data_IF_317234013007
#
_entry.id   IF_317234013007
#
_cell.length_a   1.000
_cell.length_b   1.000
_cell.length_c   1.000
_cell.angle_alpha   90.00
_cell.angle_beta   90.00
_cell.angle_gamma   90.00
#
_symmetry.space_group_name_H-M   'P 1'
#
loop_
_entity.id
_entity.type
_entity.pdbx_description
1 polymer ?
#
# COMPACT_ATOMS: atom_id res chain seq x y z
N UNK A 1 22.49 30.29 14.86
CA UNK A 1 22.75 29.81 13.07
C UNK A 1 22.52 28.44 13.65
N UNK A 2 21.11 27.63 13.28
CA UNK A 2 21.49 26.39 13.30
C UNK A 2 22.68 25.61 12.39
N UNK A 3 23.26 24.44 12.45
CA UNK A 3 24.65 23.93 12.23
C UNK A 3 25.03 24.00 10.55
N UNK A 4 25.11 24.31 9.79
CA UNK A 4 24.67 23.78 8.38
C UNK A 4 25.29 23.35 7.64
N UNK A 5 25.96 21.94 8.38
CA UNK A 5 25.99 20.77 8.18
C UNK A 5 25.06 19.34 8.43
N UNK A 6 24.33 19.88 9.38
CA UNK A 6 23.20 18.71 9.25
C UNK A 6 22.08 18.15 7.87
N UNK A 7 22.12 19.38 6.76
CA UNK A 7 21.70 19.72 5.62
C UNK A 7 21.95 19.16 4.58
N UNK A 8 23.07 18.16 4.66
CA UNK A 8 24.03 17.44 3.34
C UNK A 8 24.24 15.97 3.76
N UNK A 9 24.33 15.31 5.36
CA UNK A 9 24.37 14.59 5.62
C UNK A 9 22.86 13.52 4.90
N UNK A 10 23.03 12.49 4.38
CA UNK A 10 21.99 11.40 3.77
C UNK A 10 21.66 10.06 4.68
N UNK A 11 22.97 9.87 5.09
CA UNK A 11 23.18 8.60 5.96
C UNK A 11 24.52 7.82 5.72
N UNK A 12 24.46 7.21 7.74
CA UNK A 12 26.12 6.93 8.08
C UNK A 12 26.22 5.67 8.71
N UNK A 13 27.26 5.01 8.27
CA UNK A 13 27.13 3.72 8.41
C UNK A 13 27.33 3.41 9.80
N UNK A 14 27.55 4.82 10.81
CA UNK A 14 27.67 4.20 12.07
C UNK A 14 26.42 3.62 13.23
N UNK A 15 25.56 4.78 12.08
CA UNK A 15 24.51 4.36 12.81
C UNK A 15 23.94 2.67 13.19
N UNK A 16 24.60 2.38 11.63
CA UNK A 16 24.11 0.75 11.29
C UNK A 16 25.06 -0.04 12.34
N UNK A 17 26.52 0.36 12.30
CA UNK A 17 27.42 -0.12 13.15
C UNK A 17 27.12 -0.11 14.62
N UNK A 18 26.48 0.81 15.40
CA UNK A 18 26.33 0.79 16.54
C UNK A 18 24.86 0.00 16.41
N UNK A 19 23.75 -0.04 15.42
CA UNK A 19 23.01 -1.21 16.06
C UNK A 19 23.49 -2.96 15.91
N UNK A 20 23.97 -3.18 14.54
CA UNK A 20 25.01 -3.93 14.75
C UNK A 20 25.57 -4.98 16.07
N UNK A 21 26.46 -3.65 16.97
CA UNK A 21 27.57 -3.81 17.95
C UNK A 21 26.21 -3.86 19.73
N UNK A 22 25.61 -3.01 19.36
CA UNK A 22 24.59 -3.02 20.59
C UNK A 22 23.41 -4.15 20.98
N UNK A 23 23.24 -4.75 19.75
CA UNK A 23 21.79 -5.46 19.65
C UNK A 23 22.78 -6.89 19.25
N UNK A 24 24.17 -6.86 19.24
CA UNK A 24 24.99 -8.16 19.44
C UNK A 24 24.16 -8.90 18.42
N UNK A 25 24.24 -8.15 17.04
CA UNK A 25 23.80 -9.09 15.80
C UNK A 25 25.07 -9.75 15.28
N UNK A 26 24.58 -11.40 14.68
CA UNK A 26 25.72 -12.05 14.15
C UNK A 26 25.67 -11.67 12.82
N UNK A 27 25.75 -11.08 12.03
CA UNK A 27 26.51 -10.13 10.79
C UNK A 27 27.79 -9.68 10.93
N UNK A 28 28.39 -9.35 9.60
CA UNK A 28 29.51 -8.96 9.33
C UNK A 28 29.29 -7.19 9.65
N UNK A 29 30.28 -6.83 10.01
CA UNK A 29 30.08 -5.03 10.01
C UNK A 29 30.00 -4.51 8.94
N UNK A 30 30.16 -4.70 7.78
CA UNK A 30 30.43 -4.74 6.29
C UNK A 30 28.92 -4.78 6.03
N UNK A 31 27.86 -4.77 6.79
CA UNK A 31 26.62 -5.20 6.19
C UNK A 31 26.23 -3.76 6.27
N UNK A 32 26.47 -2.90 7.34
CA UNK A 32 26.50 -1.78 7.64
C UNK A 32 26.35 -0.68 6.62
N UNK A 33 27.06 -0.89 5.20
CA UNK A 33 27.12 -0.02 4.16
C UNK A 33 26.38 -0.68 3.08
N UNK A 34 25.60 -1.76 3.19
CA UNK A 34 24.92 -2.03 1.71
C UNK A 34 24.12 -1.66 1.02
N UNK A 35 23.25 -0.70 1.86
CA UNK A 35 22.26 -0.13 0.97
C UNK A 35 22.84 1.41 0.83
N UNK A 36 23.32 2.04 1.50
CA UNK A 36 24.74 3.03 0.68
C UNK A 36 25.09 2.51 -0.67
N UNK A 37 26.44 1.52 -0.26
CA UNK A 37 26.56 1.04 -1.39
C UNK A 37 25.74 0.64 -2.91
N UNK A 38 24.64 -0.03 -2.74
CA UNK A 38 23.85 -0.31 -3.62
C UNK A 38 22.91 1.53 -4.11
N UNK A 39 22.72 2.17 -3.39
CA UNK A 39 22.20 3.43 -3.72
C UNK A 39 23.61 4.17 -4.65
N UNK A 40 24.55 4.30 -4.19
CA UNK A 40 25.60 4.98 -4.87
C UNK A 40 26.52 4.56 -5.86
N UNK A 41 25.92 3.25 -5.87
CA UNK A 41 26.04 2.44 -7.44
C UNK A 41 25.13 2.56 -8.61
N UNK A 42 24.52 2.85 -7.75
CA UNK A 42 23.05 2.96 -8.97
C UNK A 42 23.08 4.43 -9.35
N UNK A 43 23.22 5.42 -8.66
CA UNK A 43 23.64 7.14 -9.01
C UNK A 43 24.53 6.67 -9.94
N UNK A 44 26.21 6.10 -9.93
CA UNK A 44 26.81 6.32 -10.72
C UNK A 44 27.22 5.72 -11.79
N UNK A 45 26.12 4.47 -12.01
CA UNK A 45 25.52 4.14 -13.15
C UNK A 45 24.48 4.86 -14.08
N UNK A 46 23.72 6.02 -13.40
CA UNK A 46 22.83 6.68 -14.36
C UNK A 46 23.75 8.00 -14.41
N UNK A 47 25.12 8.74 -14.45
CA UNK A 47 25.40 9.87 -15.02
C UNK A 47 25.21 10.91 -13.60
N UNK A 48 24.75 10.58 -11.92
CA UNK A 48 23.90 11.25 -11.46
C UNK A 48 24.86 12.02 -10.30
N UNK A 49 26.80 12.03 -10.62
CA UNK A 49 27.05 12.54 -9.44
C UNK A 49 28.04 13.48 -9.85
N UNK A 50 28.10 14.13 -8.72
CA UNK A 50 28.67 15.41 -9.01
C UNK A 50 29.98 15.80 -9.78
N UNK A 51 30.70 16.67 -10.30
CA UNK A 51 31.87 17.12 -11.10
C UNK A 51 32.93 16.98 -9.90
N UNK A 52 33.33 17.11 -8.59
CA UNK A 52 34.05 17.38 -7.66
C UNK A 52 34.47 15.87 -7.21
N UNK A 53 33.15 15.15 -7.07
CA UNK A 53 33.14 13.86 -6.66
C UNK A 53 34.02 12.97 -8.10
N UNK A 54 33.51 13.36 -9.03
CA UNK A 54 34.55 12.49 -10.17
C UNK A 54 35.53 12.92 -10.55
N UNK A 55 35.81 13.90 -9.84
CA UNK A 55 37.59 14.08 -10.01
C UNK A 55 38.47 13.72 -8.78
N UNK A 56 37.90 13.58 -7.85
CA UNK A 56 38.54 12.84 -6.51
C UNK A 56 38.45 11.35 -6.52
N UNK A 57 37.54 10.84 -7.12
CA UNK A 57 37.04 9.32 -7.22
C UNK A 57 37.07 8.52 -8.85
N UNK A 58 37.98 9.31 -9.49
CA UNK A 58 37.37 9.08 -10.51
C UNK A 58 38.18 7.68 -11.50
N UNK A 59 39.06 6.76 -10.90
CA UNK A 59 39.29 5.41 -10.68
C UNK A 59 38.27 4.43 -10.58
N UNK A 60 37.60 4.84 -8.75
CA UNK A 60 36.91 3.87 -8.38
C UNK A 60 35.48 3.96 -9.49
N UNK A 61 34.82 5.53 -9.90
CA UNK A 61 33.35 5.29 -10.63
C UNK A 61 33.78 4.75 -12.18
N UNK A 62 35.10 4.53 -12.56
CA UNK A 62 35.77 3.94 -13.59
C UNK A 62 35.30 2.46 -13.26
N UNK A 63 36.26 1.98 -12.54
CA UNK A 63 36.01 0.25 -11.50
C UNK A 63 34.67 0.14 -11.35
N UNK A 64 33.81 0.67 -11.02
CA UNK A 64 32.32 0.62 -10.63
C UNK A 64 31.83 0.25 -12.12
N UNK A 65 31.87 0.97 -13.03
CA UNK A 65 31.54 1.07 -14.53
C UNK A 65 31.84 -0.10 -15.37
N UNK A 66 33.01 -0.47 -14.86
CA UNK A 66 33.53 -1.01 -16.15
C UNK A 66 33.87 -3.06 -15.41
N UNK A 67 33.70 -2.73 -14.22
CA UNK A 67 33.55 -4.38 -13.35
C UNK A 67 33.29 -3.88 -11.89
N UNK A 68 31.73 -4.01 -12.12
CA UNK A 68 31.25 -3.50 -10.98
C UNK A 68 30.96 -5.02 -9.79
N UNK A 69 31.03 -6.06 -10.55
CA UNK A 69 31.33 -7.37 -9.50
C UNK A 69 32.30 -7.98 -9.03
N UNK A 70 33.46 -7.01 -9.19
CA UNK A 70 34.43 -7.17 -8.62
C UNK A 70 34.68 -5.77 -7.38
N UNK A 71 33.90 -4.86 -7.65
CA UNK A 71 34.23 -3.49 -7.16
C UNK A 71 33.51 -3.66 -5.66
N UNK A 72 34.35 -3.99 -4.74
CA UNK A 72 33.34 -3.57 -3.48
C UNK A 72 33.31 -2.45 -2.94
N UNK A 73 32.02 -1.23 -3.36
CA UNK A 73 31.74 -0.16 -3.07
C UNK A 73 31.76 0.19 -1.13
N UNK A 74 31.47 -1.30 -0.65
CA UNK A 74 31.42 -0.76 0.67
C UNK A 74 32.47 -0.99 2.13
N UNK A 75 33.74 -1.24 1.12
CA UNK A 75 35.44 -1.06 1.10
C UNK A 75 35.36 0.64 1.30
N UNK A 76 34.88 1.12 0.00
CA UNK A 76 35.57 2.07 -0.77
C UNK A 76 35.01 3.15 0.19
N UNK A 77 33.32 3.15 0.73
CA UNK A 77 32.59 4.25 1.39
C UNK A 77 33.05 4.48 2.35
N UNK A 78 33.57 3.34 3.51
CA UNK A 78 34.25 3.13 4.67
C UNK A 78 36.02 3.68 4.32
N UNK A 79 36.50 3.78 3.37
CA UNK A 79 38.08 4.10 3.54
C UNK A 79 38.21 5.11 3.06
N UNK A 80 37.40 5.67 1.87
CA UNK A 80 37.54 6.70 1.16
C UNK A 80 36.57 8.10 1.59
N UNK A 81 35.24 7.71 1.68
CA UNK A 81 34.04 8.35 2.09
C UNK A 81 33.88 8.15 3.78
N UNK A 82 34.52 7.95 4.54
CA UNK A 82 34.59 8.36 5.89
C UNK A 82 33.11 7.61 6.43
N UNK A 83 32.62 6.78 5.75
CA UNK A 83 31.52 5.79 6.07
C UNK A 83 30.00 6.23 6.34
N UNK A 84 30.49 7.47 5.52
CA UNK A 84 28.89 8.00 4.87
C UNK A 84 28.72 8.37 3.10
N UNK A 85 27.03 8.94 3.39
CA UNK A 85 26.69 9.49 2.26
C UNK A 85 25.96 10.73 1.94
N UNK A 86 26.90 11.33 1.31
CA UNK A 86 26.32 13.23 1.27
C UNK A 86 25.66 13.65 0.13
N UNK A 87 24.80 14.36 0.19
CA UNK A 87 24.10 14.90 -0.67
C UNK A 87 24.91 15.67 -1.54
N UNK A 88 26.36 16.30 -1.40
CA UNK A 88 27.15 17.23 -1.88
C UNK A 88 27.84 15.71 -3.16
N UNK A 89 27.83 14.57 -3.32
CA UNK A 89 28.51 13.68 -3.76
C UNK A 89 27.47 13.54 -5.06
N UNK A 90 26.37 14.01 -5.59
CA UNK A 90 25.62 14.25 -6.51
C UNK A 90 25.70 15.35 -7.44
N UNK A 91 24.84 15.21 -8.35
CA UNK A 91 24.77 16.68 -9.33
C UNK A 91 23.67 17.01 -9.33
N UNK A 92 23.06 17.98 -9.56
CA UNK A 92 22.33 18.72 -9.45
C UNK A 92 20.16 17.80 -9.42
N UNK A 93 20.65 17.29 -10.23
CA UNK A 93 19.12 16.14 -10.68
C UNK A 93 19.74 15.20 -9.45
N UNK A 94 20.54 14.85 -9.36
CA UNK A 94 20.73 13.08 -8.25
C UNK A 94 20.41 14.39 -7.02
N UNK A 95 20.64 14.86 -6.53
CA UNK A 95 20.68 15.44 -5.19
C UNK A 95 18.80 15.75 -5.00
N UNK A 96 18.87 16.44 -6.22
CA UNK A 96 17.11 17.07 -5.69
C UNK A 96 16.19 15.14 -5.83
N UNK A 97 17.10 14.62 -6.32
CA UNK A 97 15.78 12.87 -6.50
C UNK A 97 16.25 12.40 -4.99
N UNK A 98 17.35 12.29 -4.80
CA UNK A 98 18.25 11.99 -3.48
C UNK A 98 17.16 12.42 -1.91
N UNK A 99 17.26 13.96 -2.20
CA UNK A 99 16.36 14.53 -1.19
C UNK A 99 14.90 14.79 -1.65
N UNK A 100 14.19 13.91 -2.47
CA UNK A 100 12.97 13.30 -2.54
C UNK A 100 12.87 11.90 -2.19
N UNK A 101 13.73 11.02 -2.00
CA UNK A 101 13.70 10.08 -1.71
C UNK A 101 14.23 9.47 -0.18
N UNK A 102 15.12 9.91 0.27
CA UNK A 102 15.68 10.04 1.44
C UNK A 102 14.51 10.83 2.52
N UNK A 103 14.18 11.89 2.16
CA UNK A 103 13.38 13.35 2.99
C UNK A 103 12.13 13.99 2.78
N UNK A 104 11.68 13.29 1.31
CA UNK A 104 10.46 13.67 0.58
C UNK A 104 9.66 14.21 1.63
N UNK A 105 8.82 15.24 1.02
CA UNK A 105 7.88 15.95 1.92
C UNK A 105 6.21 14.99 2.35
N UNK A 106 6.00 13.58 1.27
CA UNK A 106 5.31 12.90 1.80
C UNK A 106 5.64 11.56 2.82
N UNK A 107 6.74 11.91 3.06
CA UNK A 107 7.57 10.43 3.45
C UNK A 107 7.70 9.17 2.93
N UNK A 108 7.13 9.60 1.46
CA UNK A 108 6.95 8.46 1.08
C UNK A 108 7.29 8.86 -0.87
N UNK A 109 7.81 7.64 -1.50
CA UNK A 109 8.48 6.88 -1.44
C UNK A 109 9.57 6.95 -0.89
N UNK A 110 10.43 6.37 -0.09
CA UNK A 110 11.39 6.58 1.29
C UNK A 110 12.41 5.31 0.84
N UNK A 111 14.02 5.64 0.85
CA UNK A 111 14.64 4.51 0.26
C UNK A 111 15.09 3.65 1.30
N UNK A 112 15.68 3.93 2.40
CA UNK A 112 15.57 2.76 3.70
C UNK A 112 14.09 1.78 3.84
N UNK A 113 12.61 2.78 3.60
CA UNK A 113 11.45 1.79 3.95
C UNK A 113 11.57 0.61 2.49
N UNK A 114 12.06 0.93 1.08
CA UNK A 114 12.30 0.15 0.32
C UNK A 114 13.01 -0.90 0.61
N UNK A 115 14.44 -0.97 1.21
CA UNK A 115 14.85 -1.54 1.81
C UNK A 115 14.64 -2.95 2.55
N UNK A 116 13.76 -2.59 3.41
CA UNK A 116 13.00 -3.12 4.20
C UNK A 116 11.98 -3.71 3.75
N UNK A 117 10.78 -3.51 2.69
CA UNK A 117 10.04 -3.80 1.88
C UNK A 117 10.89 -5.15 0.91
N UNK A 118 12.05 -5.10 0.70
CA UNK A 118 13.04 -5.78 -0.41
C UNK A 118 13.33 -6.89 0.79
N UNK A 119 13.63 -6.52 2.45
CA UNK A 119 13.93 -7.23 3.23
C UNK A 119 12.98 -8.73 3.60
N UNK A 120 11.64 -7.72 3.81
CA UNK A 120 9.85 -9.01 3.64
C UNK A 120 10.30 -9.59 2.97
N UNK A 121 10.26 -9.25 1.77
CA UNK A 121 10.19 -10.26 0.09
C UNK A 121 10.74 -11.10 0.07
N UNK A 122 12.38 -11.31 0.76
CA UNK A 122 13.27 -12.02 0.67
C UNK A 122 12.79 -13.10 2.10
N UNK A 123 12.64 -13.05 3.29
CA UNK A 123 12.80 -13.59 4.41
C UNK A 123 11.43 -14.02 4.26
N UNK A 124 10.83 -13.49 3.82
CA UNK A 124 8.92 -14.19 3.83
C UNK A 124 8.60 -13.62 5.33
N UNK A 125 7.17 -13.00 4.95
CA UNK A 125 6.61 -12.70 6.53
C UNK A 125 6.73 -13.21 7.92
N UNK A 126 6.84 -14.41 7.79
CA UNK A 126 6.65 -15.36 9.20
C UNK A 126 8.01 -15.44 9.77
N UNK A 127 9.22 -15.22 9.34
CA UNK A 127 10.67 -14.96 9.49
C UNK A 127 11.34 -13.15 9.91
N UNK A 128 10.16 -12.46 8.78
CA UNK A 128 10.63 -10.96 9.10
C UNK A 128 10.17 -10.54 9.77
N UNK A 129 9.11 -11.40 10.57
CA UNK A 129 8.21 -10.61 11.75
C UNK A 129 8.88 -11.20 12.94
N UNK A 130 9.65 -12.29 12.96
CA UNK A 130 10.09 -13.24 14.33
C UNK A 130 11.36 -11.86 15.08
N UNK A 131 11.66 -12.18 16.08
CA UNK A 131 12.45 -11.40 16.91
C UNK A 131 13.95 -11.94 16.61
N UNK A 132 13.95 -12.87 15.19
CA UNK A 132 15.68 -13.03 14.96
C UNK A 132 16.37 -11.67 14.23
N UNK A 133 15.67 -11.03 13.46
CA UNK A 133 16.14 -9.63 13.18
C UNK A 133 16.65 -8.10 14.62
N UNK A 134 15.91 -8.67 15.23
CA UNK A 134 15.98 -7.27 16.45
C UNK A 134 15.29 -6.42 15.38
N UNK A 135 14.52 -6.04 14.83
CA UNK A 135 14.20 -4.93 13.89
C UNK A 135 15.31 -4.49 12.68
N UNK A 136 16.33 -4.94 12.37
CA UNK A 136 16.68 -4.74 11.57
C UNK A 136 17.49 -6.34 10.21
N UNK A 137 16.32 -6.22 9.58
CA UNK A 137 16.45 -7.15 9.10
C UNK A 137 17.33 -7.00 7.37
N UNK A 138 16.96 -5.79 7.48
CA UNK A 138 18.23 -5.36 6.10
C UNK A 138 19.20 -5.45 6.10
N UNK A 139 20.32 -5.75 7.23
CA UNK A 139 21.17 -6.11 7.92
C UNK A 139 21.91 -7.56 7.58
N UNK A 140 20.68 -8.34 7.53
CA UNK A 140 21.12 -9.74 6.92
C UNK A 140 20.92 -10.18 6.04
N UNK A 141 21.02 -9.16 5.06
CA UNK A 141 20.57 -9.70 3.45
C UNK A 141 21.78 -9.59 2.69
N UNK A 142 22.22 -11.25 2.02
CA UNK A 142 23.38 -10.84 1.33
C UNK A 142 24.01 -10.10 0.50
N UNK A 143 24.86 -9.47 0.86
CA UNK A 143 25.48 -8.29 -0.37
C UNK A 143 25.86 -9.13 -1.90
N UNK A 144 24.77 -9.07 -2.48
CA UNK A 144 25.37 -9.78 -3.97
C UNK A 144 24.73 -8.94 -4.89
N UNK A 145 24.94 -9.15 -6.10
CA UNK A 145 24.61 -8.93 -7.57
C UNK A 145 22.93 -8.93 -7.86
N UNK A 146 22.09 -10.12 -7.08
CA UNK A 146 20.60 -10.28 -7.20
C UNK A 146 20.00 -9.34 -6.31
N UNK A 147 20.33 -8.73 -5.01
CA UNK A 147 19.87 -7.71 -4.51
C UNK A 147 20.07 -6.44 -4.66
N UNK A 148 21.50 -6.80 -5.62
CA UNK A 148 21.58 -4.89 -6.38
C UNK A 148 20.71 -4.26 -7.26
N UNK A 149 20.29 -5.63 -8.39
CA UNK A 149 19.51 -5.72 -9.72
C UNK A 149 17.99 -5.42 -8.77
N UNK A 150 17.89 -6.01 -7.80
CA UNK A 150 16.42 -5.72 -7.93
C UNK A 150 16.39 -4.94 -6.69
N UNK A 151 16.75 -4.24 -6.03
CA UNK A 151 17.06 -2.74 -5.93
C UNK A 151 16.92 -1.67 -6.78
N UNK A 152 18.08 -1.87 -7.52
CA UNK A 152 18.25 -1.05 -8.84
C UNK A 152 16.71 -0.90 -9.47
N UNK A 153 16.03 -2.23 -9.74
CA UNK A 153 14.69 -1.97 -10.26
C UNK A 153 13.61 -0.88 -9.75
N UNK A 154 13.73 -1.52 -8.07
CA UNK A 154 13.24 -0.36 -7.06
C UNK A 154 13.28 1.21 -7.81
N UNK A 155 14.79 1.58 -7.46
CA UNK A 155 15.13 2.98 -7.50
C UNK A 155 14.60 3.49 -8.71
N UNK A 156 14.96 3.19 -9.77
CA UNK A 156 14.51 2.72 -11.37
C UNK A 156 13.44 3.43 -11.54
N UNK A 157 12.27 2.52 -10.55
CA UNK A 157 10.80 2.93 -11.00
C UNK A 157 10.22 4.49 -9.91
N UNK A 158 11.03 4.37 -8.65
CA UNK A 158 10.93 5.52 -8.17
C UNK A 158 11.52 6.74 -8.60
N UNK A 159 12.43 6.70 -9.39
CA UNK A 159 12.88 7.71 -10.06
C UNK A 159 12.00 7.84 -11.61
N UNK A 160 11.14 7.02 -12.28
CA UNK A 160 10.46 7.18 -13.00
C UNK A 160 9.09 7.74 -12.54
N UNK A 161 8.75 7.55 -11.40
CA UNK A 161 7.37 8.36 -10.81
C UNK A 161 7.67 9.71 -10.74
N UNK A 162 8.98 9.70 -9.91
CA UNK A 162 9.21 11.22 -9.44
C UNK A 162 9.82 12.20 -10.92
N UNK A 163 10.09 11.38 -12.13
CA UNK A 163 10.39 12.59 -13.19
C UNK A 163 8.84 12.64 -13.94
N UNK A 164 7.80 11.84 -13.31
CA UNK A 164 6.21 12.24 -13.83
C UNK A 164 5.66 12.68 -13.20
N UNK A 165 5.86 12.90 -11.87
CA UNK A 165 5.42 13.87 -10.55
C UNK A 165 4.81 15.26 -11.13
N UNK A 166 3.73 15.24 -10.01
CA UNK A 166 3.47 17.39 -10.24
C UNK A 166 2.98 16.89 -8.38
N UNK A 167 4.31 17.40 -7.68
CA UNK A 167 4.29 17.84 -6.14
C UNK A 167 2.99 19.21 -5.95
N UNK A 168 1.86 18.42 -5.14
CA UNK A 168 1.08 19.25 -4.96
C UNK A 168 1.69 19.78 -3.28
N UNK A 169 1.42 20.94 -2.87
CA UNK A 169 1.37 21.43 -1.61
C UNK A 169 -0.26 22.00 -1.26
N UNK A 170 -0.85 21.46 -1.55
CA UNK A 170 -2.50 22.06 -1.23
C UNK A 170 -2.82 21.00 0.35
N UNK A 171 -3.12 21.96 0.87
CA UNK A 171 -3.54 21.45 2.37
C UNK A 171 -4.74 20.58 2.55
N UNK A 172 -4.91 19.94 3.51
CA UNK A 172 -6.06 19.21 3.27
C UNK A 172 -7.37 19.85 3.28
N UNK A 173 -8.69 19.51 2.47
CA UNK A 173 -10.23 20.61 2.59
C UNK A 173 -10.33 20.42 3.84
N UNK A 174 -11.67 21.25 3.95
CA UNK A 174 -12.58 20.98 5.56
C UNK A 174 -13.36 19.45 5.59
N UNK A 175 -13.70 18.76 4.42
CA UNK A 175 -14.27 17.42 4.61
C UNK A 175 -12.81 15.92 4.88
N UNK A 176 -11.63 16.66 4.62
CA UNK A 176 -10.39 16.17 4.46
C UNK A 176 -9.84 15.79 6.28
N UNK A 177 -9.81 17.26 6.66
CA UNK A 177 -9.88 17.24 8.07
C UNK A 177 -10.68 16.99 8.64
N UNK A 178 -12.24 17.37 8.52
CA UNK A 178 -13.21 16.25 9.37
C UNK A 178 -13.19 14.74 9.30
N UNK A 179 -12.87 14.27 7.82
CA UNK A 179 -12.75 12.92 8.21
C UNK A 179 -11.48 12.03 8.73
N UNK A 180 -10.19 12.57 8.79
CA UNK A 180 -8.73 12.86 10.00
C UNK A 180 -9.76 12.38 11.04
N UNK A 181 -10.34 13.80 11.68
CA UNK A 181 -11.18 13.92 13.40
C UNK A 181 -11.92 13.01 13.56
N UNK A 182 -12.85 11.86 12.43
CA UNK A 182 -13.88 11.28 12.66
C UNK A 182 -13.02 9.74 12.88
N UNK A 183 -12.20 9.29 11.94
CA UNK A 183 -11.34 8.34 11.82
C UNK A 183 -10.76 8.30 13.65
N UNK A 184 -9.80 9.37 14.18
CA UNK A 184 -9.52 9.34 15.34
C UNK A 184 -8.53 8.33 15.41
N UNK A 185 -7.51 8.55 14.14
CA UNK A 185 -6.62 7.76 14.50
C UNK A 185 -5.60 8.17 13.51
N UNK A 186 -3.82 7.43 13.55
CA UNK A 186 -2.52 8.09 13.02
C UNK A 186 -3.34 8.57 11.12
N UNK A 187 -3.26 9.32 10.67
CA UNK A 187 -3.57 9.75 9.33
C UNK A 187 -2.65 10.72 8.66
N UNK A 188 -2.60 10.03 7.24
CA UNK A 188 -1.30 10.93 6.43
C UNK A 188 -2.21 11.42 5.33
N UNK A 189 -2.29 12.46 4.95
CA UNK A 189 -3.28 12.98 3.75
C UNK A 189 -2.85 13.54 2.67
N UNK A 190 -2.89 12.77 1.71
CA UNK A 190 -2.10 12.98 0.26
C UNK A 190 -2.89 13.60 -1.13
N UNK A 191 -2.43 14.95 -1.30
CA UNK A 191 -3.52 15.54 -2.73
C UNK A 191 -3.74 15.24 -3.99
N UNK A 192 -4.06 15.32 -4.76
CA UNK A 192 -4.09 14.63 -5.94
C UNK A 192 -2.90 14.99 -6.74
N UNK A 193 -2.41 14.03 -7.72
CA UNK A 193 -0.99 13.49 -7.93
C UNK A 193 -1.29 12.64 -9.17
N UNK A 194 0.07 13.09 -10.33
CA UNK A 194 -0.12 12.26 -11.71
C UNK A 194 0.50 11.26 -11.60
N UNK A 195 1.17 10.51 -10.62
CA UNK A 195 1.73 8.95 -10.43
C UNK A 195 1.40 8.92 -9.27
N UNK A 196 0.74 7.84 -8.83
CA UNK A 196 0.26 7.52 -7.39
C UNK A 196 1.37 6.20 -6.62
N UNK A 197 2.39 6.66 -7.33
CA UNK A 197 3.85 5.59 -6.71
C UNK A 197 4.38 6.30 -4.96
N UNK A 198 3.92 7.41 -4.20
CA UNK A 198 4.03 7.68 -3.33
C UNK A 198 2.82 7.63 -2.43
N UNK A 199 1.73 7.01 -2.92
CA UNK A 199 0.42 7.00 -2.68
C UNK A 199 0.46 5.38 -1.98
N UNK A 200 1.00 4.63 -3.13
CA UNK A 200 0.88 3.21 -3.09
C UNK A 200 2.44 2.43 -2.46
N UNK A 201 3.40 3.43 -2.38
CA UNK A 201 4.43 2.50 -1.28
C UNK A 201 4.10 3.33 -0.25
N UNK A 202 3.46 4.22 0.94
CA UNK A 202 2.86 4.86 1.91
C UNK A 202 2.21 3.36 2.31
N UNK A 203 1.35 3.31 1.46
CA UNK A 203 0.08 1.82 2.25
C UNK A 203 1.18 0.51 2.02
N UNK A 204 2.38 0.40 1.39
CA UNK A 204 2.94 -0.57 1.64
C UNK A 204 3.85 -0.82 2.76
N UNK A 205 4.26 0.61 3.33
CA UNK A 205 5.16 0.48 4.45
C UNK A 205 3.85 0.43 5.28
N UNK A 206 2.84 1.37 5.87
CA UNK A 206 1.76 1.16 6.70
C UNK A 206 1.50 -0.21 6.49
N UNK A 207 1.22 -1.44 5.66
CA UNK A 207 0.94 -2.59 6.15
C UNK A 207 2.46 -3.69 6.71
N UNK A 208 3.20 -2.93 6.15
CA UNK A 208 4.22 -3.84 6.98
C UNK A 208 4.34 -3.70 8.28
N UNK A 209 4.36 -2.31 8.61
CA UNK A 209 4.54 -2.02 10.11
C UNK A 209 3.37 -2.57 10.70
N UNK A 210 2.13 -2.24 10.18
CA UNK A 210 1.06 -2.43 11.29
C UNK A 210 0.89 -4.11 11.52
N UNK A 211 1.49 -4.97 11.53
CA UNK A 211 2.04 -5.93 11.52
C UNK A 211 2.10 -6.32 13.44
N UNK A 212 3.13 -5.17 13.34
CA UNK A 212 3.87 -5.12 14.17
C UNK A 212 3.49 -4.22 14.81
N UNK A 213 2.87 -2.97 14.59
CA UNK A 213 2.25 -2.13 15.53
C UNK A 213 0.90 -2.08 16.29
N UNK A 214 -0.20 -3.45 15.74
CA UNK A 214 -1.27 -3.60 15.84
C UNK A 214 -2.18 -2.54 15.44
N UNK A 215 -1.95 -2.21 13.88
CA UNK A 215 -3.05 -1.46 13.22
C UNK A 215 -3.15 -2.02 12.06
N UNK A 216 -4.77 -2.40 11.69
CA UNK A 216 -4.76 -2.27 9.61
C UNK A 216 -4.48 -1.03 9.03
N UNK A 217 -3.72 -0.62 7.56
CA UNK A 217 -3.99 0.43 7.32
C UNK A 217 -5.44 0.79 6.25
N UNK A 218 -5.41 1.80 6.45
CA UNK A 218 -6.90 1.87 4.82
C UNK A 218 -6.58 3.30 4.11
N UNK A 219 -6.46 3.11 2.73
CA UNK A 219 -7.12 4.24 1.60
C UNK A 219 -8.13 4.79 1.74
N UNK A 220 -8.60 5.94 1.99
CA UNK A 220 -9.27 6.30 2.06
C UNK A 220 -10.18 7.19 1.47
N UNK A 221 -10.99 7.75 0.06
CA UNK A 221 -11.28 8.73 -0.85
C UNK A 221 -11.77 9.82 0.38
N UNK A 222 -11.39 11.19 -0.41
CA UNK A 222 -12.00 12.08 0.40
C UNK A 222 -13.29 12.63 -0.60
N UNK A 223 -14.18 12.55 -0.11
CA UNK A 223 -16.15 12.25 -0.81
C UNK A 223 -16.60 12.56 0.23
N UNK A 224 -17.95 13.74 -0.35
CA UNK A 224 -19.04 13.84 0.31
C UNK A 224 -20.06 12.87 0.71
N UNK A 225 -20.31 11.83 -0.54
CA UNK A 225 -21.27 10.64 0.08
C UNK A 225 -20.49 9.83 0.75
N UNK A 226 -19.12 9.65 0.93
CA UNK A 226 -18.67 8.60 1.89
C UNK A 226 -18.77 9.43 3.16
N UNK A 227 -18.68 10.79 3.35
CA UNK A 227 -18.66 11.94 4.80
C UNK A 227 -20.21 11.34 5.23
N UNK A 228 -21.48 11.46 4.64
CA UNK A 228 -23.00 11.58 4.85
C UNK A 228 -22.78 10.07 5.03
N UNK A 229 -22.76 8.91 4.05
CA UNK A 229 -22.62 7.52 4.50
C UNK A 229 -22.14 7.26 5.76
N UNK A 230 -20.99 7.35 6.24
CA UNK A 230 -20.13 7.27 7.62
C UNK A 230 -20.94 7.98 9.06
N UNK A 231 -21.26 9.38 8.62
CA UNK A 231 -22.08 9.76 9.77
C UNK A 231 -23.18 9.31 10.15
N UNK A 232 -24.53 9.11 8.88
CA UNK A 232 -25.50 8.33 9.25
C UNK A 232 -25.74 7.15 9.89
N UNK A 233 -24.75 6.36 9.44
CA UNK A 233 -24.73 4.93 10.05
C UNK A 233 -23.85 4.71 11.69
N UNK A 234 -22.89 5.69 11.99
CA UNK A 234 -22.73 5.51 13.00
C UNK A 234 -23.14 7.02 14.07
N UNK A 235 -23.98 7.97 13.79
CA UNK A 235 -24.37 8.99 14.39
C UNK A 235 -25.54 8.97 14.52
N UNK A 236 -26.22 8.45 14.62
CA UNK A 236 -28.09 8.24 14.47
C UNK A 236 -28.59 9.27 14.85
N UNK A 237 -29.20 10.44 14.29
CA UNK A 237 -29.45 11.77 14.67
C UNK A 237 -28.99 12.76 13.88
N UNK A 238 -27.55 12.55 13.59
CA UNK A 238 -27.32 13.81 12.63
C UNK A 238 -27.42 13.45 11.13
N UNK A 239 -28.18 14.38 10.41
CA UNK A 239 -27.91 14.30 9.04
C UNK A 239 -27.25 14.49 8.33
N UNK A 240 -25.19 14.30 9.02
CA UNK A 240 -24.06 15.26 8.54
C UNK A 240 -24.54 16.47 8.42
N UNK A 241 -24.65 17.69 9.12
CA UNK A 241 -25.73 18.97 8.73
C UNK A 241 -24.32 19.95 7.91
N UNK A 242 -24.90 20.31 7.57
CA UNK A 242 -23.55 21.53 6.84
C UNK A 242 -22.80 21.75 8.10
N UNK A 243 -21.07 21.67 7.24
CA UNK A 243 -20.23 22.21 8.21
C UNK A 243 -19.46 20.88 8.97
N UNK A 244 -19.74 20.12 8.15
CA UNK A 244 -18.68 18.35 8.54
C UNK A 244 -19.47 18.06 10.06
N UNK A 245 -20.05 18.32 10.83
CA UNK A 245 -19.82 18.38 12.18
C UNK A 245 -20.80 16.84 12.35
N UNK A 246 -19.62 16.32 13.47
CA UNK A 246 -20.48 14.90 14.09
C UNK A 246 -20.51 14.93 15.57
N UNK A 247 -21.28 14.03 16.28
CA UNK A 247 -20.62 13.50 17.78
C UNK A 247 -19.88 12.38 17.78
N UNK A 248 -18.79 12.72 18.46
CA UNK A 248 -17.82 11.92 18.35
C UNK A 248 -17.70 10.68 19.63
N UNK A 249 -18.83 11.04 20.89
CA UNK A 249 -18.73 10.10 21.70
C UNK A 249 -20.08 8.92 21.26
N UNK A 250 -21.07 9.44 19.83
CA UNK A 250 -22.05 8.62 19.85
C UNK A 250 -21.04 7.92 18.54
N UNK A 251 -20.08 8.45 17.66
CA UNK A 251 -19.39 7.61 17.12
C UNK A 251 -18.38 6.58 17.87
N UNK A 252 -17.97 7.07 19.04
CA UNK A 252 -17.36 6.04 19.66
C UNK A 252 -17.73 5.25 20.43
N UNK A 253 -19.30 4.95 20.82
CA UNK A 253 -20.20 4.30 21.31
C UNK A 253 -20.82 3.30 20.39
N UNK A 254 -20.68 3.32 18.90
CA UNK A 254 -20.79 2.68 17.92
C UNK A 254 -20.00 2.28 17.64
N UNK A 255 -18.39 2.14 17.64
CA UNK A 255 -17.71 1.58 17.57
C UNK A 255 -17.42 0.46 18.39
N UNK A 256 -17.42 1.06 19.72
CA UNK A 256 -17.53 0.00 20.66
C UNK A 256 -18.68 -0.95 20.63
N UNK A 257 -19.86 -0.76 19.88
CA UNK A 257 -20.72 -2.16 19.79
C UNK A 257 -20.42 -2.49 18.52
N UNK A 258 -20.23 -2.21 17.97
CA UNK A 258 -20.05 -3.37 16.69
C UNK A 258 -18.80 -3.69 16.79
N UNK A 259 -17.87 -3.67 17.55
CA UNK A 259 -16.87 -4.41 17.75
C UNK A 259 -16.54 -5.53 18.79
N UNK A 260 -18.00 -5.35 19.67
CA UNK A 260 -18.10 -6.05 20.60
C UNK A 260 -19.35 -7.23 20.24
N UNK A 261 -19.82 -6.90 18.85
CA UNK A 261 -20.40 -7.98 18.67
C UNK A 261 -20.09 -9.64 18.03
N UNK A 262 -20.23 -10.74 18.17
CA UNK A 262 -20.19 -11.53 17.20
C UNK A 262 -20.37 -11.65 15.87
N UNK A 263 -19.13 -11.51 15.15
CA UNK A 263 -19.01 -11.44 13.84
C UNK A 263 -20.11 -13.08 12.73
N UNK A 264 -20.73 -12.97 12.41
CA UNK A 264 -21.95 -13.90 11.83
C UNK A 264 -21.13 -14.70 10.84
N UNK A 265 -21.63 -16.06 10.46
CA UNK A 265 -21.04 -16.84 9.57
C UNK A 265 -20.79 -16.13 8.04
N UNK A 266 -19.96 -15.53 7.34
CA UNK A 266 -19.70 -14.92 5.97
C UNK A 266 -19.79 -15.83 4.93
N UNK A 267 -19.40 -17.29 4.82
CA UNK A 267 -20.04 -18.63 3.93
C UNK A 267 -21.72 -18.58 4.18
N UNK A 268 -22.24 -18.36 5.16
CA UNK A 268 -23.44 -18.56 5.10
C UNK A 268 -24.74 -16.64 4.86
N UNK A 269 -23.58 -15.89 5.24
CA UNK A 269 -24.01 -14.49 4.22
C UNK A 269 -24.56 -15.06 2.78
N UNK A 270 -22.74 -15.10 2.12
CA UNK A 270 -22.33 -15.44 0.96
C UNK A 270 -23.59 -15.94 -0.16
N UNK A 271 -23.77 -17.16 0.60
CA UNK A 271 -24.90 -17.95 -0.04
C UNK A 271 -26.02 -17.91 0.01
N UNK A 272 -26.54 -17.45 1.18
CA UNK A 272 -28.10 -16.13 0.95
C UNK A 272 -28.05 -15.34 -0.26
N UNK A 273 -26.97 -14.26 -0.21
CA UNK A 273 -26.62 -13.48 -1.51
C UNK A 273 -26.54 -14.15 -2.81
N UNK A 274 -25.72 -15.24 -2.75
CA UNK A 274 -26.20 -16.08 -4.66
C UNK A 274 -27.54 -16.62 -4.37
N UNK A 275 -27.80 -17.37 -3.38
CA UNK A 275 -29.59 -17.65 -3.64
C UNK A 275 -30.59 -16.45 -3.98
N UNK A 276 -30.12 -15.41 -3.28
CA UNK A 276 -31.12 -14.06 -3.82
C UNK A 276 -30.86 -13.93 -5.72
N UNK A 277 -29.69 -13.69 -6.15
CA UNK A 277 -28.74 -13.67 -7.38
C UNK A 277 -29.94 -14.71 -8.42
N UNK A 278 -29.93 -15.80 -7.90
CA UNK A 278 -30.57 -16.93 -8.63
C UNK A 278 -31.71 -16.62 -8.63
N UNK A 279 -32.44 -16.27 -7.67
CA UNK A 279 -33.85 -15.95 -8.06
C UNK A 279 -33.95 -14.65 -9.07
N UNK A 280 -33.40 -13.68 -8.68
CA UNK A 280 -33.62 -12.44 -9.57
C UNK A 280 -33.32 -13.54 -11.07
N UNK A 281 -32.00 -13.77 -11.35
CA UNK A 281 -31.66 -14.83 -12.74
C UNK A 281 -33.23 -15.34 -13.02
N UNK A 282 -33.84 -16.07 -12.43
CA UNK A 282 -35.16 -16.81 -12.72
C UNK A 282 -36.62 -16.03 -13.09
N UNK A 283 -36.42 -15.17 -12.26
CA UNK A 283 -37.81 -13.78 -12.20
C UNK A 283 -37.31 -13.14 -13.92
N UNK A 284 -36.11 -13.13 -14.23
CA UNK A 284 -36.11 -12.26 -15.46
C UNK A 284 -35.48 -13.25 -16.59
N UNK A 285 -35.79 -14.54 -16.48
CA UNK A 285 -35.96 -15.81 -17.27
C UNK A 285 -34.17 -15.47 -17.87
N UNK A 286 -33.43 -15.33 -17.05
CA UNK A 286 -31.99 -15.43 -17.67
C UNK A 286 -31.49 -16.88 -17.56
N UNK A 287 -30.58 -17.64 -18.21
CA UNK A 287 -29.80 -18.26 -18.51
C UNK A 287 -28.73 -18.36 -17.38
N UNK A 288 -29.12 -18.99 -16.23
CA UNK A 288 -27.75 -18.75 -14.88
C UNK A 288 -26.73 -19.57 -15.34
N UNK A 289 -26.19 -20.70 -15.98
CA UNK A 289 -25.14 -21.52 -16.48
C UNK A 289 -24.24 -21.16 -17.61
N UNK A 290 -25.29 -20.37 -18.84
CA UNK A 290 -25.05 -19.72 -19.81
C UNK A 290 -24.39 -18.12 -20.28
N UNK A 291 -25.23 -17.55 -19.20
CA UNK A 291 -25.30 -16.05 -19.30
C UNK A 291 -24.28 -15.39 -18.18
N UNK A 292 -25.12 -16.08 -17.14
CA UNK A 292 -24.67 -15.49 -15.58
C UNK A 292 -22.77 -15.91 -15.46
N UNK A 293 -22.99 -17.51 -15.66
CA UNK A 293 -22.04 -17.85 -14.73
C UNK A 293 -20.98 -17.88 -15.99
N UNK A 294 -21.58 -18.69 -17.11
CA UNK A 294 -20.60 -18.25 -18.81
C UNK A 294 -19.15 -19.67 -18.52
N UNK A 295 -18.36 -19.44 -19.20
CA UNK A 295 -16.94 -19.37 -19.32
C UNK A 295 -15.84 -18.78 -18.72
N UNK A 296 -14.92 -19.42 -17.67
CA UNK A 296 -13.78 -18.93 -17.22
C UNK A 296 -12.46 -18.58 -18.25
N UNK A 297 -12.94 -17.53 -19.03
CA UNK A 297 -12.33 -16.46 -19.90
C UNK A 297 -12.18 -15.32 -19.93
N UNK A 298 -11.41 -14.68 -21.17
CA UNK A 298 -11.52 -13.46 -21.21
C UNK A 298 -11.33 -12.00 -19.92
N UNK A 299 -10.92 -12.39 -18.95
CA UNK A 299 -10.54 -11.21 -17.81
C UNK A 299 -9.18 -11.24 -17.42
N UNK A 300 -8.69 -9.44 -17.19
CA UNK A 300 -7.81 -9.54 -17.24
C UNK A 300 -7.10 -8.89 -15.67
N UNK A 301 -5.99 -9.32 -15.51
CA UNK A 301 -5.37 -9.20 -13.75
C UNK A 301 -5.66 -7.86 -13.32
N UNK A 302 -5.97 -7.47 -12.57
CA UNK A 302 -5.62 -6.34 -12.01
C UNK A 302 -4.60 -5.89 -10.60
N UNK A 303 -3.65 -5.08 -11.73
CA UNK A 303 -2.16 -4.57 -11.31
C UNK A 303 -2.25 -3.42 -9.93
N UNK A 304 -3.39 -3.23 -9.77
CA UNK A 304 -2.67 -1.88 -8.83
C UNK A 304 -4.61 -1.34 -8.29
N UNK A 305 -4.42 -0.35 -7.40
CA UNK A 305 -5.80 0.21 -6.85
C UNK A 305 -6.59 0.92 -8.24
N UNK A 306 -7.46 1.25 -7.91
CA UNK A 306 -8.59 1.76 -8.89
C UNK A 306 -9.16 2.90 -8.40
N UNK A 307 -9.61 2.91 -7.80
CA UNK A 307 -10.99 3.92 -7.02
C UNK A 307 -10.45 5.19 -6.58
N UNK A 308 -9.21 5.35 -6.34
CA UNK A 308 -8.96 6.48 -6.12
C UNK A 308 -8.44 7.49 -7.43
N UNK A 309 -8.41 7.14 -8.80
CA UNK A 309 -8.03 7.59 -9.84
C UNK A 309 -9.30 8.21 -10.51
N UNK A 310 -8.82 9.54 -10.73
CA UNK A 310 -10.01 10.50 -11.53
C UNK A 310 -9.04 10.39 -13.11
N UNK A 311 -9.33 9.62 -13.74
CA UNK A 311 -9.08 9.30 -15.01
C UNK A 311 -9.42 10.28 -15.83
N UNK A 312 -10.69 11.54 -16.07
CA UNK A 312 -10.85 12.21 -16.75
C UNK A 312 -9.72 13.53 -16.23
N UNK A 313 -8.70 13.59 -15.16
CA UNK A 313 -8.31 14.53 -14.76
C UNK A 313 -6.80 13.96 -14.64
N UNK A 314 -6.92 12.97 -15.44
CA UNK A 314 -5.73 11.75 -15.06
C UNK A 314 -4.66 11.94 -13.98
N UNK A 315 -5.00 12.22 -13.23
CA UNK A 315 -4.51 12.55 -11.66
C UNK A 315 -5.85 11.55 -10.21
N UNK A 316 -4.80 11.29 -9.40
CA UNK A 316 -5.33 10.64 -8.49
C UNK A 316 -6.90 11.72 -7.46
N UNK A 317 -7.54 11.33 -6.85
CA UNK A 317 -8.31 12.00 -6.11
C UNK A 317 -7.64 12.50 -4.63
N UNK A 318 -8.13 13.11 -3.66
CA UNK A 318 -7.21 13.59 -2.69
C UNK A 318 -7.71 12.06 -1.80
N UNK A 319 -6.64 11.27 -0.88
CA UNK A 319 -6.86 10.35 -0.23
C UNK A 319 -6.07 10.62 1.28
N UNK A 320 -6.76 10.51 1.86
CA UNK A 320 -6.52 9.68 3.35
C UNK A 320 -5.83 8.55 3.57
N UNK A 321 -4.40 7.94 4.00
CA UNK A 321 -3.52 6.89 4.35
C UNK A 321 -4.33 6.76 6.16
N UNK A 322 -4.85 6.03 6.42
CA UNK A 322 -5.39 5.63 8.21
C UNK A 322 -5.27 4.29 8.23
N UNK A 323 -4.08 4.45 9.50
CA UNK A 323 -3.41 3.15 10.77
C UNK A 323 -4.73 2.95 11.55
N UNK A 324 -5.65 2.55 11.07
CA UNK A 324 -7.02 1.90 11.85
C UNK A 324 -6.77 1.07 12.77
N UNK A 325 -6.94 1.48 14.28
CA UNK A 325 -6.82 0.44 15.39
C UNK A 325 -7.56 -0.09 16.19
N UNK A 326 -7.61 -1.28 15.20
CA UNK A 326 -8.16 -2.76 15.36
C UNK A 326 -7.12 -3.85 15.15
N UNK A 327 -7.70 -4.75 16.04
CA UNK A 327 -6.68 -6.01 15.42
C UNK A 327 -7.14 -7.02 14.64
N UNK A 328 -7.86 -6.83 13.89
CA UNK A 328 -8.39 -7.97 12.63
C UNK A 328 -8.87 -6.93 11.62
N UNK A 329 -8.51 -7.52 10.09
CA UNK A 329 -8.48 -6.91 9.37
C UNK A 329 -10.52 -6.50 9.23
N UNK A 330 -11.05 -7.39 8.96
CA UNK A 330 -12.69 -7.21 9.00
C UNK A 330 -13.19 -6.18 10.00
N UNK A 331 -12.97 -5.77 10.98
CA UNK A 331 -12.97 -4.65 12.15
C UNK A 331 -12.96 -3.30 11.55
N UNK A 332 -12.19 -2.85 10.40
CA UNK A 332 -12.06 -1.46 9.84
C UNK A 332 -13.53 -1.73 9.84
N UNK A 333 -14.39 -2.13 9.40
CA UNK A 333 -15.42 -1.54 9.02
C UNK A 333 -16.16 -1.11 9.82
N UNK A 334 -16.09 -1.26 11.56
CA UNK A 334 -16.60 -0.91 12.66
C UNK A 334 -15.92 0.61 12.27
N UNK A 335 -15.05 1.26 11.90
CA UNK A 335 -14.73 2.71 11.84
C UNK A 335 -14.65 3.37 10.55
N UNK A 336 -15.09 2.52 9.85
CA UNK A 336 -15.99 3.04 8.51
C UNK A 336 -16.82 2.19 8.41
N UNK A 337 -18.33 2.54 8.61
CA UNK A 337 -19.57 1.92 8.60
C UNK A 337 -19.83 2.42 7.17
N UNK A 338 -19.42 1.81 6.14
CA UNK A 338 -20.23 1.67 4.71
C UNK A 338 -21.39 0.93 4.26
N UNK A 339 -22.00 1.24 3.37
CA UNK A 339 -23.08 0.53 3.39
C UNK A 339 -24.55 0.44 3.89
N UNK A 340 -25.66 -0.74 3.74
CA UNK A 340 -26.63 0.09 3.99
C UNK A 340 -27.74 0.92 2.89
N UNK A 341 -27.46 0.55 1.22
CA UNK A 341 -27.79 1.05 0.65
C UNK A 341 -27.43 0.66 -0.90
N UNK A 342 -28.63 0.30 -2.00
CA UNK A 342 -28.32 0.34 -3.32
C UNK A 342 -27.48 -1.45 -3.59
N UNK A 343 -28.07 -2.21 -2.58
CA UNK A 343 -27.46 -3.60 -2.34
C UNK A 343 -26.36 -3.63 -1.13
N UNK A 344 -25.40 -2.50 -1.56
CA UNK A 344 -24.11 -2.55 -0.88
C UNK A 344 -24.42 -2.98 0.87
N UNK A 345 -23.79 -4.15 1.03
CA UNK A 345 -24.04 -4.94 2.44
C UNK A 345 -24.15 -3.69 3.58
N UNK A 346 -24.54 -3.99 4.58
CA UNK A 346 -24.56 -3.35 6.03
C UNK A 346 -23.07 -3.82 6.93
N UNK A 347 -22.70 -2.89 7.61
CA UNK A 347 -21.36 -3.60 8.55
C UNK A 347 -21.27 -4.73 8.84
N UNK A 348 -22.28 -5.56 9.47
CA UNK A 348 -22.39 -6.86 9.86
C UNK A 348 -22.14 -8.11 8.99
N UNK A 349 -22.63 -7.67 7.83
CA UNK A 349 -22.34 -8.63 6.74
C UNK A 349 -21.05 -8.24 5.90
N UNK A 350 -20.60 -7.21 5.79
CA UNK A 350 -19.28 -6.50 5.51
C UNK A 350 -18.12 -7.19 6.35
N UNK A 351 -18.12 -7.06 7.69
CA UNK A 351 -17.54 -7.53 8.98
C UNK A 351 -17.29 -9.25 8.40
N UNK A 352 -18.54 -9.92 8.28
CA UNK A 352 -18.62 -11.12 8.22
C UNK A 352 -18.14 -11.86 6.71
N UNK A 353 -18.27 -10.95 5.80
CA UNK A 353 -17.88 -12.03 4.40
C UNK A 353 -16.08 -11.13 4.22
N UNK A 354 -15.73 -10.08 5.33
CA UNK A 354 -14.02 -10.01 5.18
C UNK A 354 -13.64 -10.77 5.67
N UNK A 355 -14.32 -11.29 7.11
CA UNK A 355 -13.94 -12.30 8.11
C UNK A 355 -13.15 -13.75 6.89
N UNK A 356 -14.13 -14.08 6.66
CA UNK A 356 -14.40 -14.98 5.65
C UNK A 356 -13.30 -15.51 5.06
N UNK A 357 -13.35 -14.34 4.12
CA UNK A 357 -11.81 -13.96 2.61
C UNK A 357 -11.16 -13.93 3.51
N UNK A 358 -10.56 -13.50 4.51
CA UNK A 358 -9.25 -13.14 4.92
C UNK A 358 -8.97 -14.52 5.42
N UNK A 359 -10.02 -15.37 6.05
CA UNK A 359 -9.61 -16.35 6.65
C UNK A 359 -9.00 -17.62 5.68
N UNK A 360 -10.18 -17.75 4.59
CA UNK A 360 -9.29 -18.83 3.45
C UNK A 360 -8.63 -18.34 2.08
N UNK A 361 -8.20 -16.75 2.29
CA UNK A 361 -7.50 -16.07 0.75
C UNK A 361 -6.47 -15.18 1.79
N UNK A 362 -6.58 -14.73 2.73
CA UNK A 362 -5.31 -13.62 3.66
C UNK A 362 -6.61 -12.47 2.79
N UNK A 363 -7.54 -12.29 2.40
CA UNK A 363 -7.47 -10.60 1.38
C UNK A 363 -7.95 -9.74 2.89
N UNK A 364 -7.10 -8.61 2.83
CA UNK A 364 -7.46 -7.45 3.60
C UNK A 364 -8.23 -6.28 2.62
N UNK A 365 -9.45 -5.26 3.46
CA UNK A 365 -9.70 -4.05 3.21
C UNK A 365 -8.72 -3.11 2.62
N UNK A 366 -8.56 -2.36 2.01
CA UNK A 366 -7.34 -1.65 1.79
C UNK A 366 -7.90 -0.24 1.03
N UNK A 367 -8.60 -0.31 0.37
CA UNK A 367 -9.35 1.89 -0.14
C UNK A 367 -10.86 1.36 0.27
N UNK A 368 -11.34 2.22 0.32
CA UNK A 368 -12.87 2.74 0.16
C UNK A 368 -12.81 3.87 -0.40
N UNK A 369 -14.01 4.10 -1.23
CA UNK A 369 -14.84 5.24 -1.64
C UNK A 369 -15.76 5.52 -1.46
N UNK A 370 -16.76 6.15 -1.53
CA UNK A 370 -18.42 6.10 -1.56
C UNK A 370 -18.89 5.09 -1.96
N UNK A 371 -18.47 4.54 -3.18
CA UNK A 371 -19.47 3.61 -3.73
C UNK A 371 -18.27 2.33 -4.13
N UNK A 372 -17.00 2.34 -4.13
CA UNK A 372 -15.55 1.47 -4.33
C UNK A 372 -15.23 0.62 -3.08
N UNK A 373 -14.98 -0.19 -3.11
CA UNK A 373 -14.08 -1.30 -1.84
C UNK A 373 -13.23 -2.13 -2.25
N UNK A 374 -11.84 -2.03 -2.07
CA UNK A 374 -10.90 -2.64 -2.74
C UNK A 374 -10.12 -3.87 -1.86
N UNK A 375 -9.91 -5.11 -1.50
CA UNK A 375 -8.66 -5.52 -1.12
C UNK A 375 -8.10 -6.04 -1.93
N UNK A 376 -6.62 -6.21 -0.49
CA UNK A 376 -5.67 -6.50 -1.41
C UNK A 376 -5.40 -8.21 -0.86
N UNK A 377 -4.30 -9.06 -1.55
CA UNK A 377 -4.15 -10.21 -1.18
C UNK A 377 -2.90 -10.21 -1.15
N UNK A 378 -2.19 -11.23 -0.08
CA UNK A 378 -1.06 -11.67 -0.18
C UNK A 378 -0.48 -12.20 -1.11
N UNK A 379 -1.13 -13.38 -1.49
CA UNK A 379 -0.83 -13.77 -3.36
C UNK A 379 -2.31 -14.27 -4.20
N UNK A 380 -2.13 -14.27 -5.31
CA UNK A 380 -3.31 -14.73 -6.16
C UNK A 380 -3.72 -15.80 -5.51
N UNK A 381 -5.24 -16.19 -5.35
CA UNK A 381 -6.04 -17.37 -5.27
C UNK A 381 -5.57 -18.52 -6.33
N UNK A 382 -5.86 -20.04 -5.69
CA UNK A 382 -5.63 -20.87 -6.69
C UNK A 382 -7.06 -21.31 -7.96
N UNK A 383 -6.49 -21.03 -9.21
CA UNK A 383 -7.32 -21.37 -10.57
C UNK A 383 -8.72 -22.02 -9.65
N UNK A 384 -8.08 -23.33 -9.25
CA UNK A 384 -9.76 -24.48 -9.17
C UNK A 384 -10.41 -23.62 -8.22
N UNK A 385 -10.43 -22.45 -7.30
CA UNK A 385 -11.04 -22.12 -6.32
C UNK A 385 -11.42 -20.66 -6.78
N UNK A 386 -11.61 -20.58 -8.20
CA UNK A 386 -11.52 -18.84 -8.83
C UNK A 386 -13.51 -18.67 -9.20
N UNK A 387 -13.70 -19.91 -9.71
CA UNK A 387 -14.91 -20.00 -10.40
C UNK A 387 -16.18 -19.84 -8.83
N UNK A 388 -15.41 -20.23 -7.80
CA UNK A 388 -16.03 -20.75 -6.75
C UNK A 388 -16.34 -19.15 -6.06
N UNK A 389 -15.14 -18.37 -5.62
CA UNK A 389 -14.87 -16.97 -5.79
C UNK A 389 -15.82 -16.10 -6.23
N UNK A 390 -15.61 -16.00 -7.52
CA UNK A 390 -16.49 -15.63 -8.42
C UNK A 390 -17.92 -15.62 -8.48
N UNK A 391 -18.26 -16.55 -8.15
CA UNK A 391 -19.91 -16.84 -7.75
C UNK A 391 -20.28 -15.90 -6.25
N UNK A 392 -18.84 -16.31 -5.34
CA UNK A 392 -19.07 -15.51 -3.94
C UNK A 392 -19.50 -13.86 -4.18
N UNK A 393 -18.40 -13.44 -5.05
CA UNK A 393 -17.87 -12.01 -5.07
C UNK A 393 -19.31 -11.30 -6.05
N UNK A 394 -19.80 -11.60 -6.87
CA UNK A 394 -21.25 -11.78 -7.54
C UNK A 394 -22.27 -12.16 -6.89
N UNK A 395 -22.40 -12.89 -5.61
CA UNK A 395 -23.22 -12.13 -4.60
C UNK A 395 -23.12 -11.27 -3.99
N UNK A 396 -22.35 -10.96 -3.33
CA UNK A 396 -22.05 -10.01 -2.84
C UNK A 396 -22.10 -8.25 -3.27
N UNK A 397 -21.67 -8.42 -4.08
CA UNK A 397 -21.74 -7.29 -5.15
C UNK A 397 -21.99 -7.48 -6.61
N UNK A 398 -23.23 -7.41 -7.03
CA UNK A 398 -23.72 -7.80 -8.60
C UNK A 398 -23.13 -6.87 -9.55
N UNK A 399 -22.78 -5.76 -9.23
CA UNK A 399 -22.24 -4.93 -10.37
C UNK A 399 -20.95 -5.27 -10.34
N UNK A 400 -20.01 -5.93 -9.66
CA UNK A 400 -18.74 -6.12 -9.92
C UNK A 400 -18.47 -6.16 -11.09
N UNK A 401 -19.40 -6.92 -12.18
CA UNK A 401 -19.64 -7.69 -13.47
C UNK A 401 -19.20 -6.47 -14.66
N UNK A 402 -19.77 -5.17 -14.15
CA UNK A 402 -20.19 -4.30 -14.84
C UNK A 402 -18.88 -3.50 -15.01
N UNK A 403 -17.92 -3.45 -14.04
CA UNK A 403 -16.34 -2.94 -14.35
C UNK A 403 -15.86 -3.89 -15.19
N UNK A 404 -15.89 -5.10 -15.40
CA UNK A 404 -15.27 -5.75 -15.95
C UNK A 404 -15.87 -5.31 -17.66
N UNK A 405 -17.02 -5.20 -17.94
CA UNK A 405 -17.01 -4.61 -19.07
C UNK A 405 -18.59 -5.03 -19.34
N UNK A 406 -19.54 -4.91 -20.56
CA UNK A 406 -20.92 -4.28 -20.32
C UNK A 406 -21.38 -6.10 -20.57
N UNK A 407 -20.76 -6.91 -21.35
CA UNK A 407 -21.42 -8.17 -20.95
C UNK A 407 -20.91 -9.36 -20.18
N UNK A 408 -19.98 -9.01 -19.31
CA UNK A 408 -19.67 -9.74 -18.72
C UNK A 408 -19.97 -11.10 -17.70
N UNK A 409 -19.42 -11.91 -17.32
CA UNK A 409 -19.87 -13.00 -16.60
C UNK A 409 -18.97 -13.65 -15.64
N UNK A 410 -19.41 -14.21 -14.34
CA UNK A 410 -18.41 -14.37 -13.31
C UNK A 410 -17.42 -15.58 -14.15
N UNK A 411 -17.33 -15.89 -14.84
CA UNK A 411 -16.60 -16.84 -15.52
C UNK A 411 -15.52 -15.76 -15.80
N UNK A 412 -15.73 -14.61 -16.57
CA UNK A 412 -14.81 -13.75 -16.88
C UNK A 412 -14.05 -12.63 -15.58
N UNK A 413 -15.17 -12.30 -14.36
CA UNK A 413 -14.42 -12.40 -13.02
C UNK A 413 -13.37 -13.43 -12.44
N UNK A 414 -13.75 -14.67 -12.53
CA UNK A 414 -13.12 -15.82 -12.03
C UNK A 414 -11.58 -15.87 -12.87
N UNK A 415 -11.05 -15.39 -13.60
CA UNK A 415 -10.65 -15.70 -14.92
C UNK A 415 -9.38 -14.06 -14.54
N UNK A 416 -10.62 -13.50 -14.00
CA UNK A 416 -9.31 -12.07 -13.43
C UNK A 416 -8.54 -12.34 -12.09
N UNK A 417 -9.79 -12.77 -11.21
CA UNK A 417 -9.31 -13.58 -9.48
C UNK A 417 -7.78 -14.29 -9.27
N UNK A 418 -7.95 -15.48 -10.52
CA UNK A 418 -6.99 -16.58 -10.29
C UNK A 418 -5.61 -15.84 -10.48
N UNK A 419 -5.06 -14.64 -11.14
CA UNK A 419 -4.25 -13.75 -11.21
C UNK A 419 -4.28 -12.40 -10.97
N UNK A 420 -4.98 -12.07 -10.14
CA UNK A 420 -4.56 -10.72 -9.33
C UNK A 420 -4.78 -11.12 -8.18
N UNK A 421 -3.95 -9.76 -7.18
CA UNK A 421 -3.45 -9.94 -5.63
C UNK A 421 -4.67 -8.68 -5.56
N UNK A 422 -5.48 -8.05 -6.09
CA UNK A 422 -6.56 -6.99 -5.65
C UNK A 422 -7.39 -7.55 -5.93
N UNK A 423 -8.62 -7.17 -5.77
CA UNK A 423 -10.38 -7.76 -5.67
C UNK A 423 -10.67 -5.89 -5.68
N UNK A 424 -11.87 -5.79 -6.41
CA UNK A 424 -12.45 -4.28 -6.53
C UNK A 424 -13.97 -4.50 -6.71
N UNK A 425 -14.67 -4.00 -6.03
CA UNK A 425 -16.13 -3.96 -5.53
C UNK A 425 -17.18 -2.18 -5.70
N UNK A 426 -18.01 -2.64 -6.60
CA UNK A 426 -18.19 -1.22 -6.67
C UNK A 426 -19.89 -1.50 -6.89
N UNK A 427 -20.87 -0.13 -6.18
CA UNK A 427 -22.55 -0.46 -6.35
C UNK A 427 -22.76 0.99 -6.81
N UNK A 428 -23.76 0.90 -7.46
CA UNK A 428 -24.40 2.38 -8.40
C UNK A 428 -25.01 3.00 -7.02
#
# INVERSE_FOLDING_TARGET
MPDVEDDVLMDDALWHLESIREKGLPVDELAAYNHLAIYLRWCIEHDLMDGYFLAEHSELVRSVKSDPLHTDLRVLIRDECDGVLLRCYFNGRGETFSWYYYYGVLEAPNFPSDIDDYALRYFGPARYHSNEFQQEAYLFIPYDEDYYQAMAAVIQERWNGWMNQEFSNTPPSELAVALMRYLNCKCQYFPPMKDDDPLVAAYGYARRLGVREGYIPMLITVDENLWECLVMNSDQGSMGEKDYAFNSERVAAYRKKVLAQTVKDGKAVLNVMQEQRMEEAEDDEMDWEGEIVGKMEGGSPNGGFLSFWDYDAEKTTPVILAEIPVKHPWEVFAYLPFGEWNECPGTAELMAVAKYWYQQYGAVPALMSHDELEFVLPEPIPKERALELAKEQYGFCPDVLEYLKEDANVGMLADTLWRSRMWYFWWD
#
